data_IF_130334828417
#
_entry.id   IF_130334828417
#
_cell.length_a   1.000
_cell.length_b   1.000
_cell.length_c   1.000
_cell.angle_alpha   90.00
_cell.angle_beta   90.00
_cell.angle_gamma   90.00
#
_symmetry.space_group_name_H-M   'P 1'
#
loop_
_entity.id
_entity.type
_entity.pdbx_description
1 polymer ?
#
# COMPACT_ATOMS: atom_id res chain seq x y z
N UNK A 1 -4.24 -0.10 -10.25
CA UNK A 1 -3.90 -0.86 -9.56
C UNK A 1 -4.15 -1.00 -8.25
N UNK A 2 -4.48 -2.18 -7.37
CA UNK A 2 -5.26 -1.81 -5.78
C UNK A 2 -3.93 -2.12 -5.24
N UNK A 3 -3.78 -1.19 -3.40
CA UNK A 3 -2.37 -1.01 -2.96
C UNK A 3 -2.60 -2.57 -2.21
N UNK A 4 -3.10 -3.97 -2.59
CA UNK A 4 -2.59 -5.24 -2.21
C UNK A 4 -1.29 -6.03 -3.82
N UNK A 5 -1.95 -5.47 -4.95
CA UNK A 5 -0.82 -5.27 -5.99
C UNK A 5 0.27 -4.48 -6.14
N UNK A 6 0.32 -3.71 -5.58
CA UNK A 6 1.40 -2.54 -5.46
C UNK A 6 2.41 -3.10 -4.53
N UNK A 7 1.53 -3.55 -3.28
CA UNK A 7 2.37 -4.00 -2.10
C UNK A 7 3.40 -5.36 -2.77
N UNK A 8 2.58 -6.27 -3.06
CA UNK A 8 3.20 -7.48 -3.47
C UNK A 8 4.25 -7.26 -4.56
N UNK A 9 3.99 -6.33 -5.93
CA UNK A 9 4.76 -6.32 -6.66
C UNK A 9 5.97 -5.52 -5.77
N UNK A 10 5.99 -4.47 -5.32
CA UNK A 10 7.23 -4.33 -4.55
C UNK A 10 7.97 -5.07 -3.92
N UNK A 11 7.68 -5.44 -3.24
CA UNK A 11 7.84 -6.70 -2.24
C UNK A 11 8.48 -8.10 -3.22
N UNK A 12 8.27 -8.29 -4.08
CA UNK A 12 8.75 -9.50 -5.17
C UNK A 12 9.87 -8.75 -5.68
N UNK A 13 9.59 -7.64 -6.04
CA UNK A 13 10.87 -6.58 -6.85
C UNK A 13 11.87 -6.70 -6.44
N UNK A 14 11.64 -6.36 -4.65
CA UNK A 14 12.52 -5.69 -3.62
C UNK A 14 13.23 -7.10 -3.46
N UNK A 15 12.88 -7.89 -2.78
CA UNK A 15 13.06 -9.65 -2.63
C UNK A 15 14.27 -10.14 -3.68
N UNK A 16 13.56 -10.06 -4.68
CA UNK A 16 14.26 -10.35 -6.18
C UNK A 16 15.51 -9.59 -6.21
N UNK A 17 15.72 -8.54 -6.24
CA UNK A 17 16.77 -7.38 -5.84
C UNK A 17 17.73 -7.61 -5.16
N UNK A 18 17.61 -8.08 -3.89
CA UNK A 18 18.08 -8.60 -2.54
C UNK A 18 18.59 -9.73 -2.46
N UNK A 19 18.41 -10.47 -3.23
CA UNK A 19 18.15 -12.13 -2.25
C UNK A 19 19.74 -12.74 -2.20
N UNK A 20 20.49 -11.76 -2.46
CA UNK A 20 21.69 -12.60 -1.68
C UNK A 20 21.67 -11.54 -0.44
N UNK A 21 21.11 -11.46 0.03
CA UNK A 21 20.79 -10.47 1.47
C UNK A 21 20.24 -11.19 2.34
N UNK A 22 18.81 -11.58 1.86
CA UNK A 22 18.23 -12.64 2.38
C UNK A 22 18.28 -14.18 2.60
N UNK A 23 19.44 -14.40 1.38
CA UNK A 23 20.00 -15.71 1.30
C UNK A 23 21.08 -15.91 2.67
N UNK A 24 21.78 -14.90 2.40
CA UNK A 24 22.50 -14.41 3.67
C UNK A 24 21.86 -14.44 5.10
N UNK A 25 20.49 -14.24 5.06
CA UNK A 25 20.04 -14.09 6.98
C UNK A 25 19.53 -15.73 6.44
N UNK A 26 18.97 -16.17 5.71
CA UNK A 26 18.49 -17.54 5.79
C UNK A 26 19.60 -18.66 6.21
N UNK A 27 20.85 -18.44 5.41
CA UNK A 27 22.24 -19.03 5.79
C UNK A 27 22.76 -19.45 7.37
N UNK A 28 22.49 -17.97 7.86
CA UNK A 28 22.13 -17.73 9.19
C UNK A 28 21.73 -18.12 10.32
N UNK A 29 20.51 -18.85 9.52
CA UNK A 29 19.55 -19.23 10.46
C UNK A 29 18.47 -18.74 10.82
N UNK A 30 18.23 -17.56 10.13
CA UNK A 30 17.28 -16.88 10.59
C UNK A 30 16.03 -17.25 9.69
N UNK A 31 14.61 -17.43 10.09
CA UNK A 31 13.49 -17.25 9.59
C UNK A 31 12.45 -16.69 8.63
N UNK A 32 12.47 -16.85 7.28
CA UNK A 32 11.85 -16.44 6.66
C UNK A 32 11.51 -14.80 6.33
N UNK A 33 10.51 -15.09 7.70
CA UNK A 33 9.71 -14.02 8.48
C UNK A 33 11.00 -12.53 8.86
N UNK A 34 12.05 -13.14 9.03
CA UNK A 34 12.98 -12.11 10.26
C UNK A 34 13.68 -11.78 8.65
N UNK A 35 14.39 -12.36 8.18
CA UNK A 35 15.22 -12.89 6.12
C UNK A 35 14.51 -11.34 5.60
N UNK A 36 13.11 -10.68 5.18
CA UNK A 36 12.25 -10.45 4.19
C UNK A 36 11.46 -9.05 5.06
N UNK A 37 11.63 -9.03 6.70
CA UNK A 37 10.87 -8.27 7.27
C UNK A 37 11.14 -6.74 6.57
N UNK A 38 12.64 -6.21 6.57
CA UNK A 38 12.93 -4.42 6.07
C UNK A 38 12.60 -4.09 4.46
N UNK A 39 12.62 -5.95 3.91
CA UNK A 39 11.43 -5.60 2.37
C UNK A 39 10.05 -5.54 2.21
N UNK A 40 9.27 -6.11 3.43
CA UNK A 40 8.05 -6.23 3.12
C UNK A 40 7.46 -4.47 4.34
N UNK A 41 8.66 -4.12 5.18
CA UNK A 41 8.36 -2.69 5.50
C UNK A 41 8.53 -1.62 4.51
N UNK A 42 9.56 -1.69 3.35
CA UNK A 42 9.52 -0.82 2.33
C UNK A 42 8.72 -0.85 1.11
N UNK A 43 7.87 -2.20 0.95
CA UNK A 43 7.20 -2.65 -0.37
C UNK A 43 6.13 -1.79 0.58
N UNK A 44 5.42 -1.92 1.82
CA UNK A 44 4.30 -1.37 2.17
C UNK A 44 4.48 -0.34 1.98
N UNK A 45 5.56 0.89 2.29
CA UNK A 45 5.80 2.04 2.38
C UNK A 45 5.46 2.59 0.51
N UNK A 46 6.09 1.92 -0.03
CA UNK A 46 6.25 2.63 -1.61
C UNK A 46 4.84 2.22 -2.01
N UNK A 47 3.94 1.08 -1.68
CA UNK A 47 2.41 1.27 -2.06
C UNK A 47 1.44 2.30 -1.67
N UNK A 48 1.79 2.59 -0.30
CA UNK A 48 1.03 3.88 -0.22
C UNK A 48 1.24 5.68 -0.58
N UNK A 49 2.67 5.76 -1.06
CA UNK A 49 2.73 7.00 -1.69
C UNK A 49 1.64 7.43 -2.74
N UNK A 50 1.71 6.78 -3.48
CA UNK A 50 0.00 7.50 -4.85
C UNK A 50 -0.71 7.38 -4.32
N UNK A 51 -1.34 7.01 -2.76
CA UNK A 51 -2.93 6.93 -2.40
C UNK A 51 -2.61 8.25 -1.16
N UNK A 52 -1.30 8.34 -0.83
CA UNK A 52 -1.37 9.50 0.37
C UNK A 52 -1.35 11.08 -0.65
N UNK A 53 -0.28 10.76 -1.95
CA UNK A 53 -0.21 12.25 -2.68
C UNK A 53 -1.36 12.36 -3.55
N UNK A 54 -2.51 11.24 -3.84
CA UNK A 54 -3.85 12.11 -4.47
C UNK A 54 -4.36 12.36 -3.45
N UNK A 55 -4.51 11.82 -2.21
CA UNK A 55 -5.34 12.63 -1.17
C UNK A 55 -5.24 13.95 -0.61
N UNK A 56 -3.88 14.17 -0.74
CA UNK A 56 -3.31 15.89 -0.25
C UNK A 56 -4.09 16.56 -1.64
N UNK A 57 -4.11 16.39 -2.86
CA UNK A 57 -4.35 17.05 -3.65
C UNK A 57 -6.15 17.18 -4.30
N UNK A 58 -6.82 16.29 -3.19
CA UNK A 58 -8.11 16.10 -3.47
C UNK A 58 -9.02 17.34 -2.66
N UNK A 59 -10.10 17.62 -3.76
CA UNK A 59 -10.84 18.70 -2.74
C UNK A 59 -9.53 20.38 -3.01
N UNK A 60 -8.53 20.66 -3.57
CA UNK A 60 -7.87 21.39 -3.86
C UNK A 60 -7.62 21.33 -5.31
N UNK A 61 -7.38 20.69 -6.30
CA UNK A 61 -6.81 20.17 -7.89
C UNK A 61 -7.61 19.75 -8.57
N UNK A 62 -8.51 18.55 -7.63
CA UNK A 62 -9.23 17.52 -7.92
C UNK A 62 -11.06 17.41 -7.11
N UNK A 63 -12.05 17.32 -7.86
CA UNK A 63 -13.30 17.36 -7.02
C UNK A 63 -13.62 15.66 -7.11
N UNK A 64 -13.75 15.07 -5.88
CA UNK A 64 -14.32 13.71 -6.36
C UNK A 64 -15.61 13.59 -6.57
N UNK A 65 -16.08 12.50 -7.32
CA UNK A 65 -17.23 12.38 -7.96
C UNK A 65 -18.33 12.28 -6.92
N UNK A 66 -18.59 11.55 -5.87
CA UNK A 66 -19.45 11.89 -4.52
C UNK A 66 -19.42 12.91 -3.79
N UNK A 67 -18.70 13.22 -3.62
CA UNK A 67 -18.22 15.21 -3.00
C UNK A 67 -19.33 16.19 -4.29
N UNK A 68 -18.97 16.22 -5.06
CA UNK A 68 -19.96 16.89 -6.31
C UNK A 68 -21.48 16.41 -6.40
N UNK A 69 -21.83 15.42 -6.21
CA UNK A 69 -22.94 14.62 -6.40
C UNK A 69 -24.04 14.85 -4.88
N UNK A 70 -23.28 15.16 -3.76
CA UNK A 70 -23.16 15.56 -2.60
C UNK A 70 -23.88 17.02 -2.74
N UNK A 71 -22.96 17.76 -3.03
CA UNK A 71 -23.46 19.28 -3.22
C UNK A 71 -24.49 19.46 -4.17
N UNK A 72 -24.38 18.41 -5.26
CA UNK A 72 -26.15 18.67 -6.32
C UNK A 72 -27.27 17.82 -5.82
N UNK A 73 -27.24 17.38 -4.80
CA UNK A 73 -28.02 16.59 -4.18
C UNK A 73 -28.53 17.88 -3.06
N UNK A 74 -27.89 18.54 -2.93
CA UNK A 74 -28.60 19.85 -2.12
C UNK A 74 -27.94 19.80 -0.74
N UNK A 75 -26.79 19.09 0.09
CA UNK A 75 -25.79 19.26 0.98
C UNK A 75 -25.16 20.10 0.41
N UNK A 76 -24.72 21.13 2.12
CA UNK A 76 -23.77 22.55 1.86
C UNK A 76 -22.53 22.03 1.50
N UNK A 77 -21.80 22.63 0.62
CA UNK A 77 -20.37 22.57 0.34
C UNK A 77 -19.42 22.33 1.74
N UNK A 78 -19.77 22.81 2.75
CA UNK A 78 -18.91 22.54 4.13
C UNK A 78 -19.06 21.23 4.39
N UNK A 79 -20.48 20.73 4.62
CA UNK A 79 -21.12 19.64 5.20
C UNK A 79 -20.46 18.15 4.50
N UNK A 80 -20.69 18.26 3.15
CA UNK A 80 -20.18 17.58 2.33
C UNK A 80 -18.67 17.34 2.23
N UNK A 81 -17.79 18.52 2.46
CA UNK A 81 -16.23 18.35 2.83
C UNK A 81 -15.87 17.56 3.80
N UNK A 82 -16.33 18.12 5.35
CA UNK A 82 -16.15 17.33 6.29
C UNK A 82 -16.42 15.70 5.97
N UNK A 83 -17.74 15.25 5.80
CA UNK A 83 -17.86 14.19 5.31
C UNK A 83 -16.68 13.59 4.27
N UNK A 84 -16.43 14.10 3.15
CA UNK A 84 -15.23 13.59 2.09
C UNK A 84 -13.88 13.30 2.86
N UNK A 85 -13.75 14.23 4.16
CA UNK A 85 -12.80 13.91 4.54
C UNK A 85 -12.19 12.56 5.51
N UNK A 86 -13.64 12.20 5.53
CA UNK A 86 -13.48 11.10 6.90
C UNK A 86 -13.73 10.39 5.77
N UNK A 87 -13.88 10.50 4.74
CA UNK A 87 -13.89 9.16 3.55
C UNK A 87 -12.54 8.65 2.96
N UNK A 88 -12.09 10.03 2.64
CA UNK A 88 -10.17 9.78 2.39
C UNK A 88 -9.48 9.02 3.42
N UNK A 89 -9.74 9.55 4.60
CA UNK A 89 -9.48 9.15 5.92
C UNK A 89 -9.55 7.11 5.68
N UNK A 90 -10.60 6.82 5.81
CA UNK A 90 -11.09 5.75 5.74
C UNK A 90 -10.16 4.62 4.67
N UNK A 91 -10.22 5.59 3.43
CA UNK A 91 -10.25 4.79 2.36
C UNK A 91 -8.19 4.85 2.94
N UNK A 92 -7.53 5.65 2.92
CA UNK A 92 -6.28 5.34 3.35
C UNK A 92 -5.90 4.74 4.27
N UNK A 93 -6.97 4.33 5.34
CA UNK A 93 -6.95 3.56 6.71
C UNK A 93 -6.78 2.28 5.85
N UNK A 94 -8.09 1.64 5.12
CA UNK A 94 -8.31 0.24 4.39
C UNK A 94 -6.88 -0.23 3.83
N UNK A 95 -6.54 1.11 2.81
CA UNK A 95 -5.28 0.82 1.86
C UNK A 95 -4.06 0.30 2.85
N UNK A 96 -4.04 1.01 3.99
CA UNK A 96 -2.53 0.80 4.59
C UNK A 96 -3.03 -0.94 5.33
N UNK A 97 -4.14 -0.79 5.67
CA UNK A 97 -4.37 -2.21 6.74
C UNK A 97 -3.93 -3.49 5.41
N UNK A 98 -4.51 -3.09 4.01
CA UNK A 98 -4.74 -4.09 3.25
C UNK A 98 -2.98 -3.84 2.45
N UNK A 99 -2.31 -3.22 2.83
CA UNK A 99 -0.93 -3.35 2.26
C UNK A 99 0.07 -4.37 3.88
N UNK A 100 -0.55 -3.86 4.79
CA UNK A 100 0.32 -4.29 5.73
C UNK A 100 -0.07 -6.00 5.81
N UNK A 101 -0.95 -6.47 5.46
CA UNK A 101 -1.68 -7.85 5.80
C UNK A 101 -1.37 -8.68 4.54
N UNK A 102 -1.25 -8.02 3.40
CA UNK A 102 -0.71 -8.69 2.05
C UNK A 102 0.94 -8.89 2.42
N UNK A 103 1.54 -7.55 3.02
CA UNK A 103 2.87 -7.94 3.27
C UNK A 103 3.57 -8.89 4.17
N UNK A 104 2.32 -8.97 5.01
CA UNK A 104 3.37 -10.31 5.97
C UNK A 104 2.50 -11.47 5.91
N UNK A 105 1.62 -11.48 4.96
CA UNK A 105 1.18 -12.99 4.14
C UNK A 105 2.23 -13.26 3.55
N UNK A 106 2.48 -12.26 2.23
CA UNK A 106 3.34 -12.42 1.26
C UNK A 106 5.07 -12.77 1.64
N UNK A 107 5.54 -11.98 2.63
CA UNK A 107 6.52 -12.01 3.04
C UNK A 107 7.82 -12.99 3.45
N UNK A 108 6.85 -14.48 4.11
CA UNK A 108 7.34 -15.02 4.62
C UNK A 108 8.38 -16.11 3.02
N UNK A 109 8.95 -15.44 2.41
CA UNK A 109 9.82 -16.48 1.50
C UNK A 109 10.94 -17.15 1.72
N UNK A 110 11.03 -18.06 1.92
CA UNK A 110 12.03 -19.20 1.91
C UNK A 110 13.05 -19.87 0.82
N UNK A 111 12.51 -19.09 -0.10
CA UNK A 111 13.92 -19.85 -1.51
C UNK A 111 13.09 -18.47 -2.32
N UNK A 112 14.28 -18.66 -3.58
CA UNK A 112 14.30 -17.46 -4.37
C UNK A 112 12.90 -17.58 -5.01
N UNK A 113 12.36 -16.35 -5.29
CA UNK A 113 11.36 -16.29 -6.28
C UNK A 113 11.58 -16.51 -7.86
N UNK A 114 11.00 -17.83 -8.77
CA UNK A 114 11.08 -17.96 -9.86
C UNK A 114 10.71 -16.63 -10.90
N UNK A 115 11.34 -15.42 -11.74
CA UNK A 115 11.12 -14.72 -12.46
C UNK A 115 9.54 -15.02 -13.24
N UNK A 116 8.40 -14.67 -12.90
CA UNK A 116 7.06 -15.16 -13.42
C UNK A 116 7.34 -14.92 -14.97
N UNK A 117 7.38 -15.86 -15.88
CA UNK A 117 7.43 -15.88 -17.33
C UNK A 117 6.22 -15.20 -18.13
#
# INVERSE_FOLDING_TARGET
>A
MGTATLTGRYLYASTISRWDEVDGWLALGARPRQATHALARGAVQSALIPAVDQTKTTGLVTLPGAFVGAIFGGISPLEAGRFQIVVLASVLAAGTITAVVTASWLAPIGRRPTALA
#
